data_IF_275090758784
#
_entry.id   IF_275090758784
#
_cell.length_a   1.000
_cell.length_b   1.000
_cell.length_c   1.000
_cell.angle_alpha   90.00
_cell.angle_beta   90.00
_cell.angle_gamma   90.00
#
_symmetry.space_group_name_H-M   'P 1'
#
loop_
_entity.id
_entity.type
_entity.pdbx_description
1 polymer ?
#
# COMPACT_ATOMS: atom_id res chain seq x y z
N UNK A 1 12.40 -6.77 4.17
CA UNK A 1 11.15 -5.67 5.13
C UNK A 1 11.16 -5.91 6.28
N UNK A 2 11.10 -4.87 7.20
CA UNK A 2 10.80 -4.97 8.52
C UNK A 2 9.94 -4.68 9.19
N UNK A 3 9.47 -5.92 10.12
CA UNK A 3 8.14 -5.55 10.43
C UNK A 3 8.30 -6.23 12.12
N UNK A 4 7.21 -5.76 13.12
CA UNK A 4 7.41 -5.98 14.48
C UNK A 4 8.81 -5.95 15.37
N UNK A 5 9.73 -5.29 14.80
CA UNK A 5 10.86 -5.82 15.11
C UNK A 5 11.93 -6.55 14.57
N UNK A 6 11.33 -6.99 13.85
CA UNK A 6 12.30 -8.38 12.77
C UNK A 6 12.56 -7.80 11.37
N UNK A 7 13.87 -8.00 11.06
CA UNK A 7 14.18 -7.93 9.39
C UNK A 7 13.88 -9.44 8.98
N UNK A 8 13.12 -9.11 7.63
CA UNK A 8 13.42 -10.54 7.05
C UNK A 8 13.94 -9.85 5.57
N UNK A 9 14.77 -10.75 4.95
CA UNK A 9 15.46 -10.43 3.74
C UNK A 9 14.84 -11.25 2.71
N UNK A 10 13.76 -12.08 3.20
CA UNK A 10 12.74 -12.28 1.75
C UNK A 10 11.45 -11.80 2.22
N UNK A 11 10.63 -12.11 1.44
CA UNK A 11 8.72 -11.65 2.10
C UNK A 11 8.73 -12.80 2.99
N UNK A 12 8.14 -12.58 4.02
CA UNK A 12 7.88 -13.20 5.02
C UNK A 12 6.57 -14.00 4.59
N UNK A 13 6.12 -15.27 4.96
CA UNK A 13 4.81 -16.44 5.07
C UNK A 13 3.70 -15.26 6.17
N UNK A 14 2.24 -14.88 5.91
CA UNK A 14 1.51 -13.83 6.25
C UNK A 14 1.50 -14.51 7.58
N UNK A 15 1.51 -15.62 8.02
CA UNK A 15 1.06 -16.12 9.89
C UNK A 15 2.31 -15.74 10.84
N UNK A 16 3.66 -15.24 9.76
CA UNK A 16 4.62 -15.09 10.26
C UNK A 16 4.44 -13.51 11.24
N UNK A 17 3.71 -12.55 10.66
CA UNK A 17 3.33 -10.94 10.64
C UNK A 17 1.96 -10.96 11.52
N UNK A 18 1.92 -10.18 12.74
CA UNK A 18 0.50 -9.94 13.50
C UNK A 18 -0.17 -9.34 12.64
N UNK A 19 -1.58 -10.38 12.69
CA UNK A 19 -2.77 -9.97 11.94
C UNK A 19 -3.18 -8.89 11.64
N UNK A 20 -2.86 -7.75 12.91
CA UNK A 20 -3.24 -6.03 13.00
C UNK A 20 -2.63 -5.32 11.92
N UNK A 21 -1.40 -5.96 12.23
CA UNK A 21 -0.19 -4.88 11.56
C UNK A 21 -0.38 -5.53 9.74
N UNK A 22 -0.46 -6.53 9.45
CA UNK A 22 -0.38 -7.28 7.72
C UNK A 22 -1.74 -6.54 7.32
N UNK A 23 -3.14 -6.61 8.41
CA UNK A 23 -4.33 -6.00 7.63
C UNK A 23 -3.94 -4.13 7.49
N UNK A 24 -3.32 -3.60 8.78
CA UNK A 24 -3.06 -2.52 8.40
C UNK A 24 -2.25 -2.19 7.16
N UNK A 25 -1.30 -2.91 6.80
CA UNK A 25 0.23 -2.36 6.16
C UNK A 25 -0.90 -2.50 4.44
N UNK A 26 -1.84 -3.80 4.48
CA UNK A 26 -2.64 -4.40 3.36
C UNK A 26 -3.64 -2.59 2.66
N UNK A 27 -4.49 -2.65 4.06
CA UNK A 27 -5.07 -1.66 3.75
C UNK A 27 -4.12 -0.10 3.02
N UNK A 28 -3.33 -0.13 3.97
CA UNK A 28 -2.11 1.42 3.33
C UNK A 28 -2.05 1.23 2.15
N UNK A 29 -1.33 -0.07 1.90
CA UNK A 29 -0.77 -0.29 0.11
C UNK A 29 -1.82 0.11 -0.81
N UNK A 30 -2.76 -0.60 -0.32
CA UNK A 30 -4.19 -0.75 -1.23
C UNK A 30 -5.16 0.68 -1.32
N UNK A 31 -5.37 1.40 -0.14
CA UNK A 31 -5.52 3.13 -0.18
C UNK A 31 -4.77 4.40 -0.78
N UNK A 32 -3.20 3.56 -0.27
CA UNK A 32 -1.98 5.18 -0.95
C UNK A 32 -1.53 4.90 -1.69
N UNK A 33 -1.38 3.86 -2.58
CA UNK A 33 -1.27 3.33 -3.69
C UNK A 33 -2.37 4.27 -5.16
N UNK A 34 -2.00 4.79 -5.71
CA UNK A 34 -2.56 5.77 -6.89
C UNK A 34 -3.07 4.82 -7.39
N UNK A 35 -4.75 4.64 -7.47
CA UNK A 35 -5.47 3.73 -7.99
C UNK A 35 -5.44 3.27 -9.65
N UNK A 36 -4.52 4.02 -9.79
CA UNK A 36 -4.27 4.22 -11.77
C UNK A 36 -3.16 3.48 -11.60
N UNK A 37 -2.31 2.85 -10.47
CA UNK A 37 -1.61 2.11 -10.72
C UNK A 37 -1.89 0.20 -10.18
N UNK A 38 -2.02 -0.60 -11.25
CA UNK A 38 -2.10 -1.83 -11.15
C UNK A 38 -1.29 -2.69 -11.92
N UNK A 39 -0.99 -4.01 -11.03
CA UNK A 39 -0.57 -5.33 -11.60
C UNK A 39 -1.78 -6.13 -11.93
N UNK A 40 -1.38 -6.25 -13.28
CA UNK A 40 -2.74 -7.05 -14.61
C UNK A 40 -1.91 -8.46 -14.68
N UNK A 41 -3.14 -9.49 -15.04
CA UNK A 41 -2.15 -10.66 -15.69
C UNK A 41 -1.02 -10.57 -16.78
N UNK A 42 0.03 -11.60 -17.03
CA UNK A 42 0.65 -11.33 -18.12
C UNK A 42 0.03 -11.33 -19.20
N UNK A 43 0.89 -11.04 -20.04
CA UNK A 43 0.29 -10.82 -21.74
C UNK A 43 0.31 -12.18 -22.45
N UNK A 44 1.58 -13.11 -21.97
CA UNK A 44 1.25 -14.37 -22.76
C UNK A 44 1.43 -15.54 -21.51
N UNK A 45 0.89 -16.66 -21.50
CA UNK A 45 1.00 -17.71 -20.98
C UNK A 45 2.28 -18.06 -20.21
N UNK A 46 2.52 -18.19 -18.94
CA UNK A 46 3.73 -17.82 -18.38
C UNK A 46 4.49 -16.55 -18.17
N UNK A 47 4.20 -15.89 -18.97
CA UNK A 47 4.86 -14.43 -18.59
C UNK A 47 4.78 -13.74 -17.12
N UNK A 48 6.11 -12.75 -16.70
CA UNK A 48 5.54 -11.88 -15.73
C UNK A 48 4.05 -11.08 -15.59
N UNK A 49 3.52 -10.95 -14.53
CA UNK A 49 2.63 -9.51 -13.78
C UNK A 49 2.73 -8.56 -15.12
N UNK A 50 1.96 -7.65 -15.59
CA UNK A 50 2.30 -6.61 -15.87
C UNK A 50 2.09 -5.55 -15.23
N UNK A 51 3.04 -4.30 -15.00
CA UNK A 51 3.15 -3.18 -14.29
C UNK A 51 2.39 -2.17 -14.84
N UNK A 52 1.17 -1.79 -14.70
CA UNK A 52 0.56 -0.33 -15.11
C UNK A 52 1.04 1.12 -14.20
N UNK A 53 1.44 1.99 -14.52
CA UNK A 53 1.34 3.24 -12.89
C UNK A 53 2.89 3.16 -12.91
N UNK A 54 2.89 3.83 -11.50
CA UNK A 54 4.42 4.11 -11.03
C UNK A 54 4.77 2.91 -10.53
N UNK A 55 6.21 2.66 -10.85
CA UNK A 55 7.18 1.32 -10.47
C UNK A 55 7.58 0.74 -9.16
N UNK A 56 7.14 1.98 -8.23
CA UNK A 56 7.35 1.98 -6.72
C UNK A 56 6.18 1.77 -6.68
N UNK A 57 5.12 2.17 -6.89
CA UNK A 57 3.54 1.90 -6.43
C UNK A 57 3.20 0.31 -6.42
N UNK A 58 3.96 0.02 -8.34
CA UNK A 58 3.41 -1.17 -8.08
C UNK A 58 4.09 -2.57 -7.65
N UNK A 59 5.46 -1.75 -7.10
CA UNK A 59 6.15 -2.71 -5.91
C UNK A 59 5.37 -3.54 -4.99
N UNK A 60 5.02 -2.28 -4.67
CA UNK A 60 4.38 -2.17 -3.01
C UNK A 60 2.74 -3.11 -3.61
N UNK A 61 2.32 -3.03 -4.89
CA UNK A 61 0.87 -3.64 -4.64
C UNK A 61 1.42 -5.21 -4.78
N UNK A 62 2.57 -5.35 -5.57
CA UNK A 62 3.28 -6.69 -5.95
C UNK A 62 3.44 -7.42 -4.37
N UNK A 63 3.71 -6.05 -3.70
CA UNK A 63 4.60 -7.00 -2.13
C UNK A 63 2.92 -7.38 -1.72
N UNK A 64 2.01 -6.51 -1.45
CA UNK A 64 0.50 -7.67 -0.87
C UNK A 64 0.40 -8.65 -1.48
N UNK A 65 0.40 -9.17 -3.02
CA UNK A 65 -0.37 -9.74 -3.25
C UNK A 65 0.78 -11.36 -3.00
N UNK A 66 2.12 -10.95 -2.66
CA UNK A 66 3.47 -11.56 -2.94
C UNK A 66 2.97 -12.09 -1.17
N UNK A 67 1.94 -11.18 -0.39
CA UNK A 67 1.80 -11.85 0.88
C UNK A 67 0.27 -12.56 1.44
N UNK A 68 -0.03 -12.05 -0.02
CA UNK A 68 -1.37 -13.39 -0.26
C UNK A 68 -2.17 -12.75 0.10
N UNK A 69 -2.74 -11.51 -0.10
CA UNK A 69 -3.47 -10.29 0.55
C UNK A 69 -3.78 -9.31 -1.08
N UNK A 70 -4.94 -9.54 -1.32
CA UNK A 70 -6.44 -8.71 -2.48
C UNK A 70 -6.21 -7.47 -2.17
N UNK A 71 -5.32 -6.83 -2.92
CA UNK A 71 -5.38 -5.11 -3.00
C UNK A 71 -6.67 -4.79 -3.54
N UNK A 72 -7.13 -5.40 -4.03
CA UNK A 72 -8.04 -4.55 -5.38
C UNK A 72 -9.83 -4.99 -4.71
N UNK A 73 -9.53 -6.03 -3.64
CA UNK A 73 -10.62 -6.27 -2.39
C UNK A 73 -10.84 -4.98 -1.93
N UNK A 74 -10.03 -4.61 -1.68
CA UNK A 74 -9.90 -3.44 -0.35
C UNK A 74 -9.95 -1.89 -1.60
N UNK A 75 -9.88 -1.96 -2.47
CA UNK A 75 -9.95 -0.99 -3.78
C UNK A 75 -11.84 -0.88 -3.87
N UNK A 76 -12.17 -2.45 -3.87
CA UNK A 76 -13.58 -2.62 -4.32
C UNK A 76 -14.60 -2.01 -3.18
N UNK A 77 -14.12 -2.02 -1.93
CA UNK A 77 -15.19 -1.82 -0.50
C UNK A 77 -14.66 -0.22 -0.34
N UNK A 78 -13.42 0.17 -0.85
CA UNK A 78 -13.04 1.53 -0.78
C UNK A 78 -12.46 2.41 -1.82
N UNK A 79 -13.59 2.60 -2.68
CA UNK A 79 -13.54 3.33 -4.20
C UNK A 79 -12.57 4.23 -4.03
N UNK A 80 -12.20 5.01 -4.72
CA UNK A 80 -11.63 6.51 -4.93
C UNK A 80 -11.85 7.39 -4.69
N UNK A 81 -13.31 7.45 -4.71
CA UNK A 81 -14.30 8.49 -4.45
C UNK A 81 -15.01 8.37 -3.09
N UNK A 82 -14.28 7.77 -1.87
CA UNK A 82 -14.55 7.57 -0.72
C UNK A 82 -13.34 7.74 -0.05
N UNK A 83 -12.37 7.99 -0.86
CA UNK A 83 -11.43 8.58 -0.25
C UNK A 83 -11.68 10.49 0.22
N UNK A 84 -11.06 10.85 1.59
CA UNK A 84 -11.44 12.27 2.40
C UNK A 84 -10.47 12.81 1.68
N UNK A 85 -9.21 12.55 1.63
CA UNK A 85 -8.21 13.62 1.55
C UNK A 85 -7.61 12.59 0.61
N UNK A 86 -6.69 13.63 -0.92
CA UNK A 86 -5.83 12.86 -1.13
C UNK A 86 -4.37 13.71 -1.15
N UNK A 87 -3.49 14.15 -0.29
CA UNK A 87 -2.35 14.71 -0.74
C UNK A 87 -1.30 14.31 -1.83
N UNK A 88 -1.33 14.34 -2.28
CA UNK A 88 -0.16 13.70 -3.74
C UNK A 88 1.11 14.03 -3.78
N UNK A 89 1.94 13.21 -4.25
CA UNK A 89 3.56 13.35 -3.74
C UNK A 89 3.82 14.92 -4.10
N UNK A 90 4.90 15.45 -3.32
CA UNK A 90 5.26 16.61 -3.38
C UNK A 90 6.33 16.71 -3.42
N UNK A 91 7.87 17.23 -4.20
CA UNK A 91 8.77 17.00 -4.13
C UNK A 91 9.70 17.73 -2.80
N UNK A 92 9.26 18.69 -2.17
CA UNK A 92 9.65 19.06 -1.04
C UNK A 92 9.00 18.44 0.53
N UNK A 93 7.94 17.96 0.54
CA UNK A 93 7.76 16.90 1.43
C UNK A 93 8.09 15.44 1.12
N UNK A 94 8.50 15.20 -0.16
CA UNK A 94 9.23 14.01 -0.66
C UNK A 94 8.03 12.58 -0.02
N UNK A 95 6.48 13.17 0.00
CA UNK A 95 5.84 11.95 0.43
C UNK A 95 4.28 11.85 0.13
N UNK A 96 3.49 11.52 -0.18
CA UNK A 96 2.41 11.11 -0.32
C UNK A 96 1.69 10.48 0.49
N UNK A 97 0.10 11.29 0.90
CA UNK A 97 -0.64 10.48 1.88
C UNK A 97 -2.01 10.59 1.50
N UNK A 98 -2.94 9.61 2.18
CA UNK A 98 -4.42 9.50 2.16
C UNK A 98 -5.01 9.64 3.02
N UNK A 99 -6.21 10.30 3.50
CA UNK A 99 -7.27 10.40 4.37
C UNK A 99 -8.47 9.31 4.27
N UNK A 100 -8.67 8.53 5.09
CA UNK A 100 -9.77 7.98 5.08
C UNK A 100 -10.73 8.59 6.59
N UNK A 101 -11.93 8.85 5.98
CA UNK A 101 -12.94 8.77 6.68
C UNK A 101 -13.60 7.77 7.39
N UNK A 102 -13.74 7.16 8.93
CA UNK A 102 -13.88 6.15 9.28
C UNK A 102 -15.57 6.33 9.98
N UNK A 103 -15.97 5.34 9.86
CA UNK A 103 -18.17 5.19 10.14
C UNK A 103 -18.18 5.67 11.35
N UNK A 104 -17.20 5.87 12.46
CA UNK A 104 -17.05 6.41 13.45
C UNK A 104 -17.07 7.80 13.77
N UNK A 105 -16.70 8.61 12.60
CA UNK A 105 -16.29 9.97 12.49
C UNK A 105 -14.66 10.21 12.65
N UNK A 106 -13.99 8.99 12.80
CA UNK A 106 -12.81 9.47 12.93
C UNK A 106 -11.85 9.36 11.59
N UNK A 107 -10.94 10.13 11.23
CA UNK A 107 -9.71 9.89 10.69
C UNK A 107 -8.70 9.25 10.97
N UNK A 108 -8.18 8.79 9.53
CA UNK A 108 -7.03 7.98 9.26
C UNK A 108 -6.43 8.54 8.25
N UNK A 109 -5.03 8.49 8.79
CA UNK A 109 -4.15 8.62 7.33
C UNK A 109 -3.12 7.73 7.27
N UNK A 110 -3.08 7.50 6.34
CA UNK A 110 -1.57 6.46 5.46
C UNK A 110 -0.42 7.39 4.54
N UNK A 111 0.59 7.02 5.00
CA UNK A 111 1.59 7.86 4.31
C UNK A 111 2.75 7.41 3.89
N UNK A 112 3.29 7.39 2.84
CA UNK A 112 4.82 6.63 2.12
C UNK A 112 5.22 7.60 1.45
N UNK A 113 6.75 7.25 2.01
CA UNK A 113 8.11 8.26 1.27
C UNK A 113 9.02 8.00 1.73
N UNK A 114 9.92 8.42 1.63
CA UNK A 114 11.37 8.32 2.19
C UNK A 114 11.45 8.15 3.51
N UNK A 115 11.91 7.33 4.47
CA UNK A 115 11.93 6.98 5.26
C UNK A 115 12.74 8.14 6.69
N UNK A 116 13.76 8.68 6.16
CA UNK A 116 14.46 9.62 6.90
C UNK A 116 13.84 11.20 6.79
N UNK A 117 12.62 10.90 6.02
CA UNK A 117 11.59 12.09 6.49
C UNK A 117 10.25 11.53 7.24
N UNK A 118 9.69 10.75 7.13
CA UNK A 118 8.21 10.21 7.74
C UNK A 118 8.96 9.70 8.98
N UNK A 119 10.14 9.38 9.42
CA UNK A 119 10.11 8.61 10.68
C UNK A 119 10.89 9.48 11.84
N UNK A 120 11.22 11.14 11.05
CA UNK A 120 11.25 12.51 11.84
C UNK A 120 10.15 13.15 12.38
N UNK A 121 8.98 12.69 12.02
CA UNK A 121 7.04 12.74 12.25
C UNK A 121 6.70 11.68 13.57
N UNK A 122 7.39 10.73 13.54
CA UNK A 122 6.78 9.60 14.36
C UNK A 122 7.55 9.49 15.61
#
# INVERSE_FOLDING_TARGET
VYFAGQLYKKVPEPDLIPAKILDLLTLGIGVNCAYTTKIMPPERDGGLSRQVGNKTECALLGFSLDLHRDYQAIRNEIPEEKLFKVYTFNSVRKSMSTVLKNSDGSYRMFSKGASEILLKKC
#
